data_IF_962271986772
#
_entry.id   IF_962271986772
#
_cell.length_a   1.000
_cell.length_b   1.000
_cell.length_c   1.000
_cell.angle_alpha   90.00
_cell.angle_beta   90.00
_cell.angle_gamma   90.00
#
_symmetry.space_group_name_H-M   'P 1'
#
loop_
_entity.id
_entity.type
_entity.pdbx_description
1 polymer ?
#
# COMPACT_ATOMS: atom_id res chain seq x y z
N UNK A 1 30.95 19.80 69.21
CA UNK A 1 30.85 19.68 67.49
C UNK A 1 31.02 18.25 66.83
N UNK A 2 30.42 18.53 65.79
CA UNK A 2 30.43 17.15 64.92
C UNK A 2 29.55 16.24 64.35
N UNK A 3 28.39 16.70 64.06
CA UNK A 3 27.67 15.57 62.65
C UNK A 3 27.09 15.98 61.98
N UNK A 4 27.57 17.64 61.59
CA UNK A 4 27.15 18.45 60.60
C UNK A 4 27.41 17.70 59.04
N UNK A 5 29.00 17.16 59.18
CA UNK A 5 29.73 16.41 57.83
C UNK A 5 28.96 15.29 57.55
N UNK A 6 28.43 14.20 58.63
CA UNK A 6 27.13 13.34 58.21
C UNK A 6 26.12 13.65 57.41
N UNK A 7 25.38 14.58 57.69
CA UNK A 7 24.01 15.15 56.86
C UNK A 7 24.44 15.58 55.55
N UNK A 8 25.80 16.31 55.82
CA UNK A 8 25.54 17.29 54.49
C UNK A 8 25.60 15.94 53.70
N UNK A 9 26.80 14.84 53.71
CA UNK A 9 27.01 13.86 52.91
C UNK A 9 25.69 12.96 52.22
N UNK A 10 24.79 12.84 53.48
CA UNK A 10 23.32 12.25 53.11
C UNK A 10 22.67 13.06 51.89
N UNK A 11 22.58 14.58 52.48
CA UNK A 11 21.55 15.29 51.37
C UNK A 11 22.42 15.16 49.95
N UNK A 12 24.10 14.96 49.80
CA UNK A 12 24.52 14.84 48.46
C UNK A 12 23.68 13.57 47.86
N UNK A 13 24.33 12.39 48.78
CA UNK A 13 23.56 11.31 48.22
C UNK A 13 22.34 11.56 47.94
N UNK A 14 21.75 11.31 48.83
CA UNK A 14 20.16 11.90 47.97
C UNK A 14 19.45 12.84 46.69
N UNK A 15 20.45 14.08 46.85
CA UNK A 15 20.26 14.58 45.55
C UNK A 15 20.69 13.85 44.58
N UNK A 16 21.79 12.79 44.53
CA UNK A 16 21.98 12.34 43.48
C UNK A 16 22.01 11.17 42.98
N UNK A 17 20.82 10.36 44.20
CA UNK A 17 19.67 9.34 43.79
C UNK A 17 18.80 9.97 42.92
N UNK A 18 18.80 11.47 43.38
CA UNK A 18 17.11 11.90 42.97
C UNK A 18 17.76 12.67 41.33
N UNK A 19 18.69 12.86 41.02
CA UNK A 19 18.96 13.67 39.81
C UNK A 19 19.14 12.36 38.77
N UNK A 20 19.89 10.89 39.21
CA UNK A 20 19.73 9.69 38.23
C UNK A 20 18.56 9.00 38.27
N UNK A 21 18.04 9.18 39.08
CA UNK A 21 16.06 8.42 38.32
C UNK A 21 15.91 9.38 37.90
N UNK A 22 16.03 10.86 37.47
CA UNK A 22 15.21 12.06 37.08
C UNK A 22 15.99 11.21 35.08
N UNK A 23 17.31 11.14 35.50
CA UNK A 23 17.85 11.44 34.18
C UNK A 23 17.30 9.90 33.60
N UNK A 24 17.42 8.58 34.28
CA UNK A 24 17.09 7.46 33.95
C UNK A 24 15.11 7.57 33.47
N UNK A 25 14.47 8.39 33.73
CA UNK A 25 12.90 8.71 33.37
C UNK A 25 13.15 9.25 32.28
N UNK A 26 13.67 10.45 31.82
CA UNK A 26 13.97 11.21 30.74
C UNK A 26 14.85 10.24 29.41
N UNK A 27 15.43 9.66 29.93
CA UNK A 27 15.87 8.73 29.03
C UNK A 27 15.35 7.28 28.55
N UNK A 28 14.01 6.55 29.41
CA UNK A 28 13.16 5.91 29.32
C UNK A 28 11.92 6.49 28.28
N UNK A 29 11.55 8.05 28.21
CA UNK A 29 10.83 8.60 27.70
C UNK A 29 11.62 9.01 25.80
N UNK A 30 12.51 9.21 26.04
CA UNK A 30 13.56 8.99 24.90
C UNK A 30 13.85 8.10 23.90
N UNK A 31 13.91 6.87 24.45
CA UNK A 31 13.91 5.73 24.10
C UNK A 31 12.23 5.94 23.44
N UNK A 32 11.72 5.55 24.05
CA UNK A 32 10.21 5.61 23.79
C UNK A 32 9.89 6.11 22.44
N UNK A 33 9.88 7.45 22.62
CA UNK A 33 9.91 8.59 21.29
C UNK A 33 10.49 7.90 20.13
N UNK A 34 11.69 7.82 20.38
CA UNK A 34 12.72 7.08 19.05
C UNK A 34 11.91 5.61 18.73
N UNK A 35 11.52 4.68 19.34
CA UNK A 35 10.73 3.84 18.84
C UNK A 35 10.00 4.14 18.08
N UNK A 36 9.02 4.65 18.94
CA UNK A 36 7.37 5.44 18.02
C UNK A 36 8.07 6.29 16.45
N UNK A 37 8.81 7.36 16.67
CA UNK A 37 9.50 7.52 15.19
C UNK A 37 9.45 6.56 13.99
N UNK A 38 10.74 5.85 14.74
CA UNK A 38 10.96 4.45 13.81
C UNK A 38 9.69 3.53 13.15
N UNK A 39 8.99 3.29 14.50
CA UNK A 39 7.84 2.44 14.11
C UNK A 39 6.89 3.04 12.57
N UNK A 40 6.84 4.42 12.78
CA UNK A 40 6.23 5.81 11.80
C UNK A 40 6.91 5.41 10.44
N UNK A 41 7.77 5.85 10.65
CA UNK A 41 8.99 5.95 9.33
C UNK A 41 8.59 4.74 8.75
N UNK A 42 9.36 3.52 9.64
CA UNK A 42 8.85 2.25 8.75
C UNK A 42 7.44 2.10 8.22
N UNK A 43 6.20 2.45 8.86
CA UNK A 43 4.87 2.40 8.31
C UNK A 43 4.64 2.85 6.97
N UNK A 44 5.18 4.25 6.75
CA UNK A 44 5.52 5.33 6.06
C UNK A 44 6.25 4.93 4.24
N UNK A 45 7.24 4.16 5.02
CA UNK A 45 7.95 3.53 4.03
C UNK A 45 7.73 1.91 3.51
N UNK A 46 7.00 1.16 3.99
CA UNK A 46 5.74 0.11 3.54
C UNK A 46 4.75 1.07 3.04
N UNK A 47 3.91 1.86 3.03
CA UNK A 47 2.93 2.70 2.64
C UNK A 47 3.65 3.10 0.59
N UNK A 48 4.83 4.08 1.53
CA UNK A 48 5.00 3.80 -0.38
C UNK A 48 5.61 2.94 -1.24
N UNK A 49 6.30 2.18 -0.76
CA UNK A 49 6.26 0.56 -1.59
C UNK A 49 4.98 0.36 -2.00
N UNK A 50 3.93 -0.22 -1.24
CA UNK A 50 2.96 -0.34 -1.27
C UNK A 50 2.23 0.46 -2.95
N UNK A 51 2.16 1.70 -2.51
CA UNK A 51 1.74 2.59 -3.78
C UNK A 51 2.11 2.84 -4.37
N UNK A 52 3.79 2.65 -4.72
CA UNK A 52 4.52 2.48 -5.96
C UNK A 52 3.98 1.09 -6.50
N UNK A 53 3.67 -0.38 -6.13
CA UNK A 53 3.84 -1.06 -6.68
C UNK A 53 1.75 -1.13 -7.29
N UNK A 54 1.51 -1.14 -6.42
CA UNK A 54 0.23 -0.61 -7.63
C UNK A 54 -0.04 0.65 -8.26
N UNK A 55 0.26 1.65 -8.10
CA UNK A 55 0.38 2.77 -9.44
C UNK A 55 1.09 2.18 -10.29
N UNK A 56 1.87 1.30 -10.49
CA UNK A 56 2.37 0.71 -11.56
C UNK A 56 1.48 -0.24 -12.38
N UNK A 57 1.10 -1.59 -11.34
CA UNK A 57 0.24 -2.03 -11.81
C UNK A 57 -0.67 -1.42 -13.32
N UNK A 58 -1.61 0.17 -11.93
CA UNK A 58 -2.80 0.71 -12.69
C UNK A 58 -2.28 1.17 -13.93
N UNK A 59 -0.99 1.99 -13.74
CA UNK A 59 -0.18 2.43 -15.30
C UNK A 59 -0.32 1.27 -16.81
N UNK A 60 0.11 0.78 -16.68
CA UNK A 60 0.61 -0.70 -17.09
C UNK A 60 -0.73 -0.75 -17.60
N UNK A 61 -1.88 -1.66 -16.70
CA UNK A 61 -3.29 -1.68 -17.30
C UNK A 61 -3.90 -0.72 -18.03
N UNK A 62 -3.96 0.68 -17.79
CA UNK A 62 -4.47 1.84 -18.00
C UNK A 62 -3.68 2.07 -19.88
N UNK A 63 -2.61 2.02 -20.13
CA UNK A 63 -2.08 1.89 -21.13
C UNK A 63 -2.37 0.52 -22.67
N UNK A 64 -2.15 -0.63 -21.28
CA UNK A 64 -2.42 -1.69 -22.20
C UNK A 64 -4.35 -1.47 -22.38
N UNK A 65 -5.42 -1.02 -21.39
CA UNK A 65 -6.97 -1.71 -21.55
C UNK A 65 -7.32 -0.86 -22.99
N UNK A 66 -6.96 -0.10 -23.49
CA UNK A 66 -6.96 1.07 -24.91
C UNK A 66 -6.52 0.02 -25.92
N UNK A 67 -5.25 0.07 -26.04
CA UNK A 67 -5.12 -1.02 -27.37
C UNK A 67 -5.38 -2.71 -27.22
N UNK A 68 -6.48 -3.09 -26.37
CA UNK A 68 -7.10 -4.22 -26.13
C UNK A 68 -8.58 -3.78 -26.97
N UNK A 69 -8.78 -2.33 -26.13
CA UNK A 69 -9.45 -2.12 -27.12
C UNK A 69 -9.70 -1.86 -28.79
N UNK A 70 -8.71 -1.25 -29.26
CA UNK A 70 -8.52 -0.94 -30.34
C UNK A 70 -8.63 -2.13 -31.52
N UNK A 71 -7.46 -2.99 -30.75
CA UNK A 71 -7.42 -4.23 -31.05
C UNK A 71 -8.74 -5.32 -31.27
N UNK A 72 -9.33 -5.20 -30.14
CA UNK A 72 -10.81 -5.98 -30.13
C UNK A 72 -11.34 -5.41 -31.49
N UNK A 73 -12.19 -3.97 -31.97
CA UNK A 73 -12.63 -3.39 -32.84
C UNK A 73 -11.80 -3.80 -34.15
N UNK A 74 -10.92 -3.72 -34.10
CA UNK A 74 -9.91 -3.63 -35.31
C UNK A 74 -10.26 -5.38 -36.26
N UNK A 75 -10.25 -6.58 -35.00
CA UNK A 75 -10.99 -7.49 -35.33
C UNK A 75 -12.34 -7.95 -35.63
N UNK A 76 -12.81 -6.92 -35.34
CA UNK A 76 -14.79 -7.21 -35.81
C UNK A 76 -14.41 -6.41 -37.25
N UNK A 77 -13.80 -4.92 -37.48
CA UNK A 77 -14.00 -3.95 -38.69
C UNK A 77 -13.70 -4.72 -39.57
N UNK A 78 -12.45 -5.99 -39.41
CA UNK A 78 -11.59 -6.65 -40.24
C UNK A 78 -12.61 -8.03 -40.97
N UNK A 79 -13.56 -8.18 -40.11
CA UNK A 79 -14.93 -9.38 -40.59
C UNK A 79 -15.47 -8.81 -41.97
N UNK A 80 -15.69 -7.02 -41.86
CA UNK A 80 -16.73 -6.36 -42.62
C UNK A 80 -15.14 -6.10 -44.09
N UNK A 81 -14.16 -6.33 -43.90
CA UNK A 81 -13.74 -5.32 -45.54
C UNK A 81 -13.22 -6.82 -46.38
N UNK A 82 -13.60 -7.77 -46.97
CA UNK A 82 -13.06 -8.62 -47.84
C UNK A 82 -11.87 -8.55 -48.36
N UNK A 83 -11.00 -9.36 -48.67
CA UNK A 83 -9.37 -9.36 -49.13
C UNK A 83 -8.46 -8.76 -48.10
N UNK A 84 -8.28 -7.60 -47.31
CA UNK A 84 -7.28 -7.75 -46.17
C UNK A 84 -7.77 -8.19 -44.57
N UNK A 85 -9.03 -9.27 -44.14
CA UNK A 85 -9.15 -9.43 -43.42
C UNK A 85 -8.42 -10.62 -42.79
N UNK A 86 -7.81 -11.51 -43.42
CA UNK A 86 -7.36 -13.04 -43.22
C UNK A 86 -6.53 -12.72 -42.31
N UNK A 87 -5.14 -11.81 -43.09
CA UNK A 87 -3.97 -11.62 -42.11
C UNK A 87 -3.76 -10.55 -40.80
N UNK A 88 -4.80 -10.04 -41.34
CA UNK A 88 -4.93 -8.81 -40.00
C UNK A 88 -5.75 -9.41 -39.23
N UNK A 89 -6.89 -10.55 -39.08
CA UNK A 89 -7.43 -11.06 -38.20
C UNK A 89 -6.91 -12.05 -37.34
N UNK A 90 -5.63 -12.78 -38.26
CA UNK A 90 -4.47 -14.13 -37.55
C UNK A 90 -3.81 -12.89 -36.66
N UNK A 91 -3.31 -11.71 -37.00
CA UNK A 91 -2.79 -11.01 -36.12
C UNK A 91 -3.06 -10.46 -35.19
N UNK A 92 -4.28 -9.74 -35.44
CA UNK A 92 -4.87 -9.26 -33.96
C UNK A 92 -5.30 -9.96 -32.88
N UNK A 93 -5.70 -11.52 -33.51
CA UNK A 93 -5.68 -12.18 -32.66
C UNK A 93 -4.44 -13.16 -31.79
N UNK A 94 -3.73 -12.97 -32.19
CA UNK A 94 -2.26 -13.36 -31.78
C UNK A 94 -1.77 -12.33 -31.06
N UNK A 95 -1.53 -10.63 -30.89
CA UNK A 95 -1.35 -9.67 -30.44
C UNK A 95 -2.68 -9.19 -29.08
N UNK A 96 -3.71 -9.76 -29.00
CA UNK A 96 -4.69 -9.96 -28.36
C UNK A 96 -4.20 -10.79 -27.22
N UNK A 97 -4.05 -12.22 -27.61
CA UNK A 97 -3.66 -13.52 -26.65
C UNK A 97 -2.37 -13.02 -25.84
N UNK A 98 -1.11 -12.37 -26.78
CA UNK A 98 -0.17 -11.50 -26.21
C UNK A 98 -0.28 -10.49 -24.97
N UNK A 99 -0.84 -9.52 -25.16
CA UNK A 99 -1.44 -8.38 -24.61
C UNK A 99 -1.89 -8.84 -22.90
N UNK A 100 -3.06 -9.93 -23.14
CA UNK A 100 -3.84 -10.59 -22.08
C UNK A 100 -2.66 -11.74 -21.19
N UNK A 101 -1.76 -12.02 -21.67
CA UNK A 101 -0.79 -13.07 -21.13
C UNK A 101 0.24 -11.66 -20.04
N UNK A 102 0.55 -10.72 -21.08
CA UNK A 102 1.78 -10.07 -20.73
C UNK A 102 0.93 -8.88 -19.08
N UNK A 103 -0.35 -8.86 -19.30
CA UNK A 103 -1.19 -8.39 -18.04
C UNK A 103 -1.61 -9.11 -16.42
N UNK A 104 -1.48 -10.63 -17.03
CA UNK A 104 -1.83 -11.78 -16.10
C UNK A 104 -0.23 -11.68 -15.56
N UNK A 105 0.78 -12.22 -16.52
CA UNK A 105 2.40 -12.56 -15.69
C UNK A 105 2.29 -10.74 -14.86
N UNK A 106 1.76 -9.60 -15.34
CA UNK A 106 2.35 -8.10 -14.74
C UNK A 106 1.39 -8.12 -13.24
N UNK A 107 0.04 -8.89 -13.17
CA UNK A 107 -0.28 -9.07 -12.00
C UNK A 107 -0.12 -10.14 -11.21
N UNK A 108 0.29 -11.18 -11.73
CA UNK A 108 0.96 -12.56 -11.29
C UNK A 108 1.88 -11.48 -10.02
N UNK A 109 3.06 -11.10 -10.79
CA UNK A 109 4.19 -10.28 -10.34
C UNK A 109 3.81 -9.42 -9.07
N UNK A 110 2.69 -8.57 -9.21
CA UNK A 110 1.82 -7.31 -8.41
C UNK A 110 1.61 -8.22 -7.13
N UNK A 111 0.79 -9.53 -7.40
CA UNK A 111 0.45 -10.50 -5.76
C UNK A 111 1.77 -10.79 -5.09
N UNK A 112 2.82 -11.49 -6.37
CA UNK A 112 4.43 -11.53 -5.84
C UNK A 112 4.64 -10.41 -5.01
N UNK A 113 4.64 -9.66 -4.87
CA UNK A 113 5.19 -8.14 -4.83
C UNK A 113 4.78 -7.74 -3.16
N UNK A 114 3.25 -7.79 -3.25
CA UNK A 114 2.38 -7.74 -1.85
C UNK A 114 3.04 -8.70 -1.12
N UNK A 115 2.88 -10.08 -1.48
CA UNK A 115 3.50 -10.78 -0.52
C UNK A 115 4.49 -10.88 0.01
N UNK A 116 5.80 -10.34 -0.72
CA UNK A 116 6.92 -9.80 -0.15
C UNK A 116 7.05 -8.89 0.82
N UNK A 117 6.33 -7.83 0.32
CA UNK A 117 6.22 -6.30 1.01
C UNK A 117 5.50 -7.00 2.95
N UNK A 118 4.83 -7.78 2.70
CA UNK A 118 4.29 -8.51 4.08
C UNK A 118 5.70 -9.66 5.06
N UNK A 119 5.96 -9.63 3.98
CA UNK A 119 7.03 -10.97 4.36
C UNK A 119 8.09 -9.89 4.89
N UNK A 120 8.32 -8.74 4.40
CA UNK A 120 9.63 -7.63 5.27
C UNK A 120 9.04 -6.84 6.77
N UNK A 121 7.80 -7.51 6.95
CA UNK A 121 7.34 -7.54 8.47
C UNK A 121 6.41 -5.65 8.32
N UNK A 122 6.00 -5.75 6.99
CA UNK A 122 5.28 -4.19 6.55
C UNK A 122 3.47 -4.72 7.52
N UNK A 123 2.91 -4.48 7.98
CA UNK A 123 1.52 -4.68 9.02
C UNK A 123 0.06 -3.77 7.82
N UNK A 124 0.40 -5.21 6.82
CA UNK A 124 -0.60 -5.34 6.14
C UNK A 124 -1.80 -5.69 6.65
N UNK A 125 -3.07 -5.02 6.15
CA UNK A 125 -4.23 -5.82 6.40
C UNK A 125 -4.57 -6.52 5.62
N UNK A 126 -5.01 -7.88 5.85
CA UNK A 126 -6.29 -8.76 4.67
C UNK A 126 -6.32 -7.85 3.62
N UNK A 127 -7.19 -6.17 3.95
CA UNK A 127 -7.89 -6.21 3.21
C UNK A 127 -7.06 -5.30 2.25
N UNK A 128 -5.92 -4.86 2.15
CA UNK A 128 -4.95 -5.11 1.46
C UNK A 128 -4.62 -5.54 -0.03
N UNK A 129 -4.80 -7.19 0.21
CA UNK A 129 -4.57 -8.07 -0.49
C UNK A 129 -5.86 -7.83 -1.64
N UNK A 130 -7.07 -6.94 -1.56
CA UNK A 130 -7.87 -6.68 -2.58
C UNK A 130 -7.51 -5.58 -3.62
N UNK A 131 -7.28 -6.23 -4.76
CA UNK A 131 -6.74 -5.89 -5.83
C UNK A 131 -7.15 -4.62 -6.47
N UNK A 132 -6.92 -3.52 -7.42
CA UNK A 132 -8.02 -2.96 -8.18
C UNK A 132 -8.80 -3.69 -9.15
N UNK A 133 -7.96 -4.34 -9.51
CA UNK A 133 -9.21 -5.20 -11.05
C UNK A 133 -9.86 -6.40 -10.35
N UNK A 134 -11.38 -6.51 -10.56
CA UNK A 134 -12.12 -7.75 -10.74
C UNK A 134 -10.81 -8.85 -11.07
N UNK A 135 -11.43 -10.08 -9.95
CA UNK A 135 -10.62 -11.31 -10.88
C UNK A 135 -11.59 -12.63 -10.68
N UNK A 136 -11.72 -13.88 -11.42
CA UNK A 136 -12.16 -15.03 -11.13
C UNK A 136 -11.74 -15.67 -10.18
N UNK A 137 -12.62 -16.98 -9.40
CA UNK A 137 -12.26 -17.71 -8.79
C UNK A 137 -10.60 -18.07 -8.97
N UNK A 138 -10.27 -18.54 -10.41
CA UNK A 138 -9.20 -19.14 -10.83
C UNK A 138 -7.88 -17.96 -10.39
N UNK A 139 -8.06 -16.85 -10.25
CA UNK A 139 -7.34 -15.58 -9.85
C UNK A 139 -6.99 -14.92 -11.19
N UNK A 140 -7.72 -15.51 -12.53
CA UNK A 140 -7.66 -14.60 -13.39
C UNK A 140 -8.39 -13.19 -13.65
N UNK A 141 -7.80 -12.42 -14.70
CA UNK A 141 -8.60 -10.98 -14.32
C UNK A 141 -10.03 -11.16 -15.20
N UNK A 142 -10.55 -10.90 -14.73
CA UNK A 142 -12.17 -10.23 -15.08
C UNK A 142 -11.85 -9.40 -16.35
N UNK A 143 -12.53 -9.88 -17.54
CA UNK A 143 -12.58 -8.89 -19.05
C UNK A 143 -13.65 -8.76 -19.45
N UNK A 144 -14.29 -7.86 -19.59
CA UNK A 144 -15.30 -7.30 -20.34
C UNK A 144 -15.71 -7.36 -21.99
N UNK A 145 -16.86 -7.02 -22.86
CA UNK A 145 -16.88 -7.61 -23.99
C UNK A 145 -15.49 -7.41 -25.15
N UNK A 146 -15.08 -6.24 -24.66
CA UNK A 146 -13.23 -5.80 -25.34
C UNK A 146 -12.34 -6.23 -25.00
N UNK A 147 -12.48 -7.24 -23.84
CA UNK A 147 -11.61 -7.62 -23.63
C UNK A 147 -10.37 -6.88 -22.98
N UNK A 148 -11.21 -5.64 -22.22
CA UNK A 148 -10.20 -4.86 -20.89
C UNK A 148 -10.67 -5.13 -19.60
N UNK A 149 -9.32 -5.56 -18.81
CA UNK A 149 -9.27 -5.56 -17.62
C UNK A 149 -10.82 -4.82 -16.97
N UNK A 150 -11.49 -5.48 -16.24
CA UNK A 150 -12.69 -4.87 -15.31
C UNK A 150 -12.05 -4.10 -14.36
N UNK A 151 -12.11 -3.27 -14.10
CA UNK A 151 -11.58 -2.45 -12.76
C UNK A 151 -12.66 -2.34 -11.84
N UNK A 152 -12.33 -2.12 -10.44
CA UNK A 152 -13.58 -2.21 -9.65
C UNK A 152 -13.87 -1.05 -9.34
N UNK A 153 -15.54 -0.74 -9.32
CA UNK A 153 -16.40 0.35 -9.14
C UNK A 153 -15.95 1.71 -8.29
N UNK A 154 -15.66 0.63 -6.88
CA UNK A 154 -15.25 1.76 -5.42
C UNK A 154 -13.80 2.00 -5.71
N UNK A 155 -13.68 3.35 -5.23
CA UNK A 155 -12.27 3.58 -4.70
C UNK A 155 -12.11 2.68 -3.88
N UNK A 156 -10.92 1.71 -4.16
CA UNK A 156 -9.88 0.71 -3.13
C UNK A 156 -9.10 1.05 -2.05
N UNK A 157 -8.97 0.93 -0.94
CA UNK A 157 -8.77 1.39 0.15
C UNK A 157 -7.79 0.28 0.51
N UNK A 158 -6.33 0.98 0.59
CA UNK A 158 -4.87 -0.05 1.35
C UNK A 158 -5.55 0.59 2.87
N UNK A 159 -4.78 -0.89 3.57
CA UNK A 159 -5.32 -0.48 4.92
C UNK A 159 -3.84 -0.74 5.33
N UNK A 160 -3.07 -0.11 6.34
CA UNK A 160 -1.50 -0.14 6.92
C UNK A 160 -2.06 -0.24 8.07
N UNK A 161 -1.60 -1.17 9.35
CA UNK A 161 -2.33 -1.17 10.29
C UNK A 161 -1.73 -1.47 11.31
N UNK A 162 -0.75 -0.63 12.08
CA UNK A 162 -0.04 -1.06 13.65
C UNK A 162 -0.66 -0.46 14.89
N UNK A 163 -0.72 -1.15 16.19
CA UNK A 163 -1.17 -0.57 17.49
C UNK A 163 -1.80 1.10 17.48
N UNK A 164 -0.70 1.80 16.77
CA UNK A 164 -0.53 2.91 16.90
C UNK A 164 -1.15 3.79 15.97
N UNK A 165 -0.62 3.62 14.34
CA UNK A 165 -1.22 3.99 13.49
C UNK A 165 -1.71 3.53 12.26
N UNK A 166 -3.00 3.87 11.76
CA UNK A 166 -3.19 3.54 10.59
C UNK A 166 -3.21 4.50 9.34
N UNK A 167 -2.61 3.85 8.08
CA UNK A 167 -2.74 4.50 6.69
C UNK A 167 -3.55 3.81 6.17
N UNK A 168 -4.46 5.23 5.84
CA UNK A 168 -5.18 4.70 4.88
C UNK A 168 -4.93 5.11 3.37
N UNK A 169 -4.73 4.91 2.20
CA UNK A 169 -4.73 4.80 0.85
C UNK A 169 -5.80 4.85 -0.42
N UNK A 170 -6.58 5.68 -0.41
CA UNK A 170 -7.31 6.00 -1.18
C UNK A 170 -6.66 5.87 -2.78
N UNK A 171 -6.90 5.16 -4.30
CA UNK A 171 -7.11 5.31 -5.01
C UNK A 171 -7.75 5.51 -6.19
N UNK A 172 -7.85 7.02 -7.25
CA UNK A 172 -8.48 6.86 -8.27
C UNK A 172 -8.03 6.07 -9.60
N UNK A 173 -8.94 6.03 -10.99
CA UNK A 173 -8.97 5.06 -11.65
C UNK A 173 -8.25 5.45 -12.61
N UNK A 174 -7.37 6.89 -12.44
CA UNK A 174 -6.83 7.28 -12.99
C UNK A 174 -5.00 6.98 -12.79
N UNK A 175 -4.82 6.93 -11.76
CA UNK A 175 -3.61 5.77 -11.17
C UNK A 175 -3.03 7.43 -9.89
N UNK A 176 -3.62 8.20 -9.41
CA UNK A 176 -3.34 9.14 -8.38
C UNK A 176 -4.04 8.49 -7.27
N UNK A 177 -3.03 8.67 -6.23
CA UNK A 177 -3.39 8.21 -4.89
C UNK A 177 -3.22 9.34 -3.91
N UNK A 178 -3.96 9.19 -2.95
CA UNK A 178 -4.33 10.19 -1.96
C UNK A 178 -3.72 9.18 0.01
N UNK A 179 -2.75 9.24 0.11
CA UNK A 179 -2.63 8.86 1.48
C UNK A 179 -2.91 9.78 2.81
N UNK A 180 -3.60 9.16 3.89
CA UNK A 180 -4.26 9.57 4.72
C UNK A 180 -3.36 9.20 6.03
N UNK A 181 -2.76 9.40 6.75
CA UNK A 181 -1.80 8.95 8.22
C UNK A 181 -2.97 9.09 9.09
N UNK A 182 -3.94 8.52 10.01
CA UNK A 182 -3.84 9.15 11.51
C UNK A 182 -3.39 8.30 12.37
N UNK A 183 -3.10 9.20 13.31
CA UNK A 183 -2.82 9.05 14.79
C UNK A 183 -3.88 7.95 15.87
N UNK A 184 -3.89 7.19 16.09
CA UNK A 184 -5.08 6.62 16.90
C UNK A 184 -5.75 7.01 18.36
N UNK A 185 -4.18 8.44 18.75
CA UNK A 185 -5.05 9.49 19.71
C UNK A 185 -6.04 10.57 19.24
N UNK A 186 -6.06 10.60 17.59
CA UNK A 186 -7.26 11.16 17.18
C UNK A 186 -8.60 10.62 16.79
N UNK A 187 -8.25 9.35 17.46
CA UNK A 187 -10.01 8.42 17.49
C UNK A 187 -10.61 8.63 18.52
N UNK A 188 -10.13 8.79 19.37
CA UNK A 188 -10.37 9.18 20.97
C UNK A 188 -11.18 10.12 20.88
N UNK A 189 -10.55 11.53 20.43
CA UNK A 189 -11.08 12.89 20.07
C UNK A 189 -12.63 12.88 20.13
N UNK A 190 -13.29 11.83 18.88
CA UNK A 190 -14.10 12.22 18.34
C UNK A 190 -15.34 11.53 19.03
N UNK A 191 -15.11 10.40 19.70
CA UNK A 191 -15.75 9.51 20.63
C UNK A 191 -16.39 10.40 21.99
N UNK A 192 -15.90 11.35 22.48
CA UNK A 192 -16.39 11.86 23.45
C UNK A 192 -16.84 13.16 23.34
N UNK A 193 -17.08 13.81 22.35
CA UNK A 193 -17.88 14.86 21.98
C UNK A 193 -19.16 14.81 21.69
N UNK A 194 -20.14 13.99 22.44
CA UNK A 194 -21.01 14.02 22.54
C UNK A 194 -21.64 14.60 24.07
#
# INVERSE_FOLDING_TARGET
MNNQRGAINLVAICLLMLVSSLGILVLKQRIHHVKLIQAKQHLLLCSKELNGETNNLVRMMNKTNPMLKALTLAKYGSLIIPGIGQVTHKSAKIALKSIKQFQQLKFISYLKNLYLIRKKKCPLSVLSFKTPYRTKVSQALLRDKFNRTVLREKKWKQVLKNKNWLIKTFYQSNGTSTSQLRSRDNLLSHYFSL
#
